data_IF_057941872974
#
_entry.id   IF_057941872974
#
_cell.length_a   1.000
_cell.length_b   1.000
_cell.length_c   1.000
_cell.angle_alpha   90.00
_cell.angle_beta   90.00
_cell.angle_gamma   90.00
#
_symmetry.space_group_name_H-M   'P 1'
#
loop_
_entity.id
_entity.type
_entity.pdbx_description
1 polymer ?
#
# COMPACT_ATOMS: atom_id res chain seq x y z
N UNK A 1 27.84 -0.07 -5.77
CA UNK A 1 26.71 0.40 -4.88
C UNK A 1 25.66 0.19 -6.01
N UNK A 2 24.29 0.02 -4.71
CA UNK A 2 23.25 -0.07 -5.73
C UNK A 2 22.58 1.69 -6.84
N UNK A 3 22.00 1.25 -7.64
CA UNK A 3 21.85 2.82 -8.48
C UNK A 3 20.71 3.84 -7.49
N UNK A 4 20.13 2.75 -6.94
CA UNK A 4 18.65 3.56 -5.95
C UNK A 4 19.35 3.97 -5.01
N UNK A 5 20.08 3.76 -4.10
CA UNK A 5 21.27 4.10 -3.14
C UNK A 5 21.47 5.78 -3.61
N UNK A 6 22.63 5.23 -4.31
CA UNK A 6 23.02 6.90 -5.17
C UNK A 6 22.03 7.44 -5.66
N UNK A 7 20.97 7.15 -6.32
CA UNK A 7 20.04 8.14 -6.91
C UNK A 7 19.01 9.16 -5.15
N UNK A 8 18.97 8.25 -4.51
CA UNK A 8 18.29 8.90 -2.84
C UNK A 8 19.40 9.44 -2.02
N UNK A 9 20.79 9.46 -2.43
CA UNK A 9 21.83 10.47 -1.81
C UNK A 9 22.12 11.54 -2.75
N UNK A 10 22.04 11.43 -3.84
CA UNK A 10 22.07 12.52 -4.57
C UNK A 10 20.71 13.83 -4.49
N UNK A 11 19.59 13.21 -4.46
CA UNK A 11 18.58 13.56 -4.13
C UNK A 11 18.18 14.43 -2.68
N UNK A 12 19.36 13.79 -1.75
CA UNK A 12 19.02 13.91 -0.36
C UNK A 12 20.42 15.55 -0.50
N UNK A 13 21.22 15.06 -1.49
CA UNK A 13 22.58 16.49 -1.30
C UNK A 13 21.88 17.66 -1.96
N UNK A 14 20.94 17.44 -3.03
CA UNK A 14 20.43 18.51 -3.66
C UNK A 14 18.89 18.68 -2.97
N UNK A 15 18.24 18.39 -1.83
CA UNK A 15 17.69 18.93 -0.83
C UNK A 15 17.89 19.32 0.50
N UNK A 16 19.14 19.35 0.71
CA UNK A 16 20.00 19.86 1.21
C UNK A 16 19.78 21.92 1.62
N UNK A 17 19.57 22.19 0.95
CA UNK A 17 19.41 23.90 1.05
C UNK A 17 18.20 24.30 1.71
N UNK A 18 17.40 23.30 1.11
CA UNK A 18 15.80 23.39 1.20
C UNK A 18 15.38 23.13 2.64
N UNK A 19 16.04 21.67 2.74
CA UNK A 19 15.72 20.66 3.85
C UNK A 19 16.50 20.29 5.12
N UNK A 20 17.62 21.04 4.95
CA UNK A 20 18.85 21.07 6.28
C UNK A 20 18.90 18.89 6.64
N UNK A 21 18.80 19.34 8.08
CA UNK A 21 18.72 17.99 8.55
C UNK A 21 17.57 16.75 7.95
N UNK A 22 16.56 17.35 7.49
CA UNK A 22 15.84 16.81 6.81
C UNK A 22 15.65 16.28 5.73
N UNK A 23 16.72 16.85 4.84
CA UNK A 23 17.43 16.60 3.59
C UNK A 23 16.56 14.73 3.23
N UNK A 24 17.72 13.87 3.75
CA UNK A 24 17.45 12.60 3.54
C UNK A 24 16.04 11.97 3.43
N UNK A 25 15.28 12.83 4.38
CA UNK A 25 13.96 11.98 4.50
C UNK A 25 12.98 12.64 3.26
N UNK A 26 13.68 13.84 3.61
CA UNK A 26 12.48 14.15 2.03
C UNK A 26 13.40 13.67 0.76
N UNK A 27 13.79 13.05 0.56
CA UNK A 27 14.29 12.51 -0.20
C UNK A 27 13.83 10.85 -0.33
N UNK A 28 13.49 10.55 0.63
CA UNK A 28 13.17 9.13 0.75
C UNK A 28 11.75 9.44 0.20
N UNK A 29 11.07 10.67 0.37
CA UNK A 29 9.53 10.76 0.30
C UNK A 29 9.36 11.20 -1.48
N UNK A 30 10.32 11.72 -1.54
CA UNK A 30 10.31 12.16 -3.46
C UNK A 30 10.84 11.15 -4.32
N UNK A 31 11.62 10.40 -3.74
CA UNK A 31 12.14 8.94 -4.44
C UNK A 31 11.04 7.85 -4.78
N UNK A 32 10.10 8.06 -3.66
CA UNK A 32 8.94 6.84 -3.05
C UNK A 32 7.79 7.95 -4.38
N UNK A 33 7.43 9.23 -4.12
CA UNK A 33 6.94 9.46 -5.14
C UNK A 33 6.89 9.16 -6.67
N UNK A 34 8.21 9.71 -7.25
CA UNK A 34 8.96 9.74 -8.47
C UNK A 34 8.54 8.05 -9.06
N UNK A 35 9.05 6.85 -8.05
CA UNK A 35 8.85 5.69 -8.35
C UNK A 35 7.17 5.45 -8.27
N UNK A 36 6.56 6.13 -7.67
CA UNK A 36 4.72 5.58 -7.86
C UNK A 36 4.55 6.32 -8.91
N UNK A 37 5.03 7.63 -9.91
CA UNK A 37 4.51 8.37 -10.56
C UNK A 37 5.06 7.43 -11.92
N UNK A 38 6.19 6.74 -12.06
CA UNK A 38 6.72 5.83 -12.75
C UNK A 38 5.80 4.48 -13.06
N UNK A 39 5.24 3.96 -11.99
CA UNK A 39 4.65 2.87 -12.02
C UNK A 39 3.01 3.05 -12.25
N UNK A 40 2.50 4.52 -12.30
CA UNK A 40 1.53 4.68 -12.09
C UNK A 40 0.81 4.33 -13.86
N UNK A 41 1.16 4.36 -14.68
CA UNK A 41 0.16 3.58 -16.12
C UNK A 41 0.11 2.08 -15.67
N UNK A 42 0.89 1.71 -14.90
CA UNK A 42 0.45 0.39 -14.65
C UNK A 42 -0.30 0.25 -13.75
N UNK A 43 -0.31 0.82 -12.84
CA UNK A 43 -1.62 1.40 -11.65
C UNK A 43 -3.17 1.29 -12.39
N UNK A 44 -3.22 2.06 -13.39
CA UNK A 44 -4.22 2.55 -14.12
C UNK A 44 -4.54 1.58 -15.26
N UNK A 45 -4.00 0.73 -15.15
CA UNK A 45 -4.28 -0.53 -16.53
C UNK A 45 -4.85 -1.84 -15.11
N UNK A 46 -4.50 -1.72 -13.49
CA UNK A 46 -5.10 -3.15 -12.52
C UNK A 46 -6.21 -2.14 -12.55
N UNK A 47 -6.17 -0.82 -12.46
CA UNK A 47 -8.18 -0.44 -11.67
C UNK A 47 -8.23 -0.45 -12.69
N UNK A 48 -8.17 -0.57 -14.12
CA UNK A 48 -9.37 -1.12 -15.24
C UNK A 48 -9.71 -2.14 -15.34
N UNK A 49 -8.73 -3.28 -14.73
CA UNK A 49 -8.92 -4.37 -14.79
C UNK A 49 -9.70 -5.00 -13.48
N UNK A 50 -9.77 -3.77 -12.47
CA UNK A 50 -10.79 -4.07 -11.05
C UNK A 50 -12.43 -3.73 -11.29
N UNK A 51 -12.31 -2.53 -11.97
CA UNK A 51 -13.60 -2.77 -12.51
C UNK A 51 -14.17 -2.99 -13.68
N UNK A 52 -13.28 -3.87 -14.18
CA UNK A 52 -13.87 -5.01 -15.10
C UNK A 52 -14.63 -6.02 -14.62
N UNK A 53 -13.73 -7.07 -13.76
CA UNK A 53 -13.99 -8.04 -12.77
C UNK A 53 -15.40 -7.59 -12.07
N UNK A 54 -15.51 -6.31 -11.47
CA UNK A 54 -16.50 -5.87 -10.22
C UNK A 54 -17.80 -5.89 -11.69
N UNK A 55 -18.00 -4.94 -12.94
CA UNK A 55 -19.07 -5.39 -13.73
C UNK A 55 -19.24 -6.74 -14.33
N UNK A 56 -18.35 -7.76 -14.12
CA UNK A 56 -18.86 -8.92 -14.40
C UNK A 56 -19.47 -9.75 -13.06
N UNK A 57 -18.75 -9.29 -12.06
CA UNK A 57 -19.22 -10.11 -10.93
C UNK A 57 -20.79 -11.01 -10.49
N UNK A 58 -21.57 -10.23 -10.80
CA UNK A 58 -22.77 -10.69 -10.58
C UNK A 58 -23.17 -12.12 -11.87
N UNK A 59 -22.88 -11.63 -12.97
CA UNK A 59 -23.00 -12.43 -14.18
C UNK A 59 -22.13 -13.67 -13.54
N UNK A 60 -20.83 -13.63 -13.48
CA UNK A 60 -20.19 -14.65 -12.14
C UNK A 60 -21.06 -15.29 -11.29
N UNK A 61 -21.60 -14.82 -10.28
CA UNK A 61 -22.20 -15.40 -9.22
C UNK A 61 -23.01 -16.42 -9.85
N UNK A 62 -24.11 -16.39 -11.01
CA UNK A 62 -24.59 -16.60 -11.95
C UNK A 62 -24.54 -17.96 -11.74
N UNK A 63 -23.19 -17.82 -12.98
CA UNK A 63 -22.89 -18.76 -13.72
C UNK A 63 -22.38 -19.72 -12.67
N UNK A 64 -22.13 -19.83 -11.34
CA UNK A 64 -21.20 -19.90 -10.24
C UNK A 64 -22.50 -21.57 -9.86
N UNK A 65 -23.64 -20.72 -9.53
CA UNK A 65 -24.97 -20.96 -9.01
C UNK A 65 -25.33 -22.01 -10.01
N UNK A 66 -26.00 -21.66 -11.17
CA UNK A 66 -26.40 -22.61 -12.49
C UNK A 66 -25.28 -23.94 -12.70
N UNK A 67 -24.19 -23.79 -12.75
CA UNK A 67 -23.04 -24.80 -12.99
C UNK A 67 -22.45 -25.15 -12.01
N UNK A 68 -22.51 -24.98 -10.31
CA UNK A 68 -22.49 -25.56 -9.18
C UNK A 68 -22.08 -26.88 -9.47
N UNK A 69 -23.24 -28.12 -9.94
CA UNK A 69 -22.92 -29.74 -10.02
C UNK A 69 -21.90 -30.04 -11.05
N UNK A 70 -21.62 -28.97 -11.99
CA UNK A 70 -20.60 -29.12 -13.19
C UNK A 70 -19.50 -28.80 -13.47
N UNK A 71 -18.13 -28.40 -12.74
CA UNK A 71 -16.92 -27.80 -12.68
C UNK A 71 -16.45 -27.77 -14.27
N UNK A 72 -16.53 -28.73 -15.12
CA UNK A 72 -15.98 -28.12 -16.56
C UNK A 72 -16.69 -27.38 -17.18
N UNK A 73 -18.24 -27.84 -17.19
CA UNK A 73 -18.71 -26.61 -18.07
C UNK A 73 -18.69 -25.13 -17.34
N UNK A 74 -18.64 -24.87 -15.99
CA UNK A 74 -18.44 -23.54 -15.11
C UNK A 74 -16.75 -23.06 -15.98
N UNK A 75 -15.91 -23.96 -15.90
CA UNK A 75 -14.66 -23.20 -17.05
C UNK A 75 -14.66 -23.20 -18.06
N UNK A 76 -15.36 -23.28 -19.02
CA UNK A 76 -15.55 -22.91 -20.10
C UNK A 76 -16.76 -21.64 -20.08
N UNK A 77 -17.70 -21.65 -19.91
CA UNK A 77 -18.77 -20.63 -19.37
C UNK A 77 -18.37 -19.34 -18.92
N UNK A 78 -17.27 -19.86 -17.43
CA UNK A 78 -16.37 -18.34 -17.05
C UNK A 78 -15.53 -17.84 -18.03
N UNK A 79 -14.56 -18.91 -18.84
CA UNK A 79 -13.49 -18.35 -20.09
C UNK A 79 -14.60 -17.90 -21.25
N UNK A 80 -15.62 -17.90 -21.38
CA UNK A 80 -16.25 -17.52 -22.67
C UNK A 80 -16.61 -15.96 -22.05
N UNK A 81 -17.16 -16.02 -20.85
CA UNK A 81 -17.68 -14.65 -20.18
C UNK A 81 -16.78 -13.78 -20.22
N UNK A 82 -15.36 -14.38 -19.83
CA UNK A 82 -13.98 -13.14 -20.08
C UNK A 82 -13.77 -12.86 -20.82
N UNK A 83 -13.79 -13.62 -22.67
CA UNK A 83 -13.37 -13.35 -23.53
C UNK A 83 -14.63 -12.23 -23.90
N UNK A 84 -15.59 -12.67 -24.13
CA UNK A 84 -16.90 -12.07 -24.53
C UNK A 84 -16.65 -10.34 -23.82
N UNK A 85 -16.61 -10.32 -22.58
CA UNK A 85 -16.54 -8.93 -21.91
C UNK A 85 -14.97 -8.07 -21.91
N UNK A 86 -13.83 -9.17 -22.94
CA UNK A 86 -12.73 -8.49 -22.75
C UNK A 86 -11.72 -8.33 -21.31
N UNK A 87 -12.31 -9.14 -20.05
CA UNK A 87 -11.39 -9.33 -18.78
C UNK A 87 -10.66 -10.34 -18.81
N UNK A 88 -9.51 -9.90 -18.99
CA UNK A 88 -8.20 -11.10 -18.56
C UNK A 88 -8.56 -11.49 -17.32
N UNK A 89 -8.39 -12.60 -17.29
CA UNK A 89 -8.32 -13.76 -16.14
C UNK A 89 -6.62 -13.31 -15.06
N UNK A 90 -5.57 -12.65 -15.77
CA UNK A 90 -4.30 -12.05 -15.24
C UNK A 90 -4.46 -10.66 -14.61
N UNK A 91 -5.43 -10.24 -14.37
CA UNK A 91 -6.37 -8.87 -14.27
C UNK A 91 -5.82 -8.75 -12.71
N UNK A 92 -6.17 -9.98 -12.16
CA UNK A 92 -6.08 -9.70 -10.35
C UNK A 92 -4.72 -9.87 -9.59
N UNK A 93 -3.54 -10.50 -10.76
CA UNK A 93 -2.37 -10.60 -10.07
C UNK A 93 -1.23 -9.37 -10.94
N UNK A 94 -2.19 -8.68 -11.59
CA UNK A 94 -1.18 -7.00 -11.51
C UNK A 94 -1.12 -6.04 -10.41
N UNK A 95 -2.02 -6.50 -9.10
CA UNK A 95 -1.89 -5.17 -8.25
C UNK A 95 -0.48 -5.95 -7.52
N UNK A 96 -0.21 -7.23 -7.12
CA UNK A 96 0.68 -8.02 -6.54
C UNK A 96 2.00 -7.82 -7.75
N UNK A 97 2.19 -7.41 -8.76
CA UNK A 97 3.52 -7.14 -9.27
C UNK A 97 3.85 -5.64 -8.91
N UNK A 98 2.78 -5.17 -9.04
CA UNK A 98 3.24 -3.50 -8.11
C UNK A 98 3.77 -3.53 -6.79
N UNK A 99 3.80 -4.74 -6.00
CA UNK A 99 4.60 -5.05 -4.96
C UNK A 99 5.77 -4.83 -5.24
N UNK A 100 6.13 -5.71 -6.48
CA UNK A 100 7.63 -5.93 -6.33
C UNK A 100 8.86 -5.26 -5.99
N UNK A 101 8.42 -3.69 -6.89
CA UNK A 101 9.13 -2.18 -6.62
C UNK A 101 9.52 -1.67 -5.32
N UNK A 102 8.16 -2.03 -4.33
CA UNK A 102 7.87 -1.63 -3.09
C UNK A 102 8.96 -2.50 -2.25
N UNK A 103 8.79 -4.03 -2.30
CA UNK A 103 10.32 -4.82 -1.83
C UNK A 103 11.23 -4.45 -1.55
N UNK A 104 11.76 -4.35 -3.61
CA UNK A 104 12.82 -4.00 -3.63
C UNK A 104 13.66 -2.68 -3.13
N UNK A 105 12.66 -1.30 -3.21
CA UNK A 105 12.85 -0.31 -2.25
C UNK A 105 13.12 -0.55 -0.78
N UNK A 106 12.32 -1.24 -0.23
CA UNK A 106 12.54 -1.98 1.18
C UNK A 106 13.92 -2.23 1.47
N UNK A 107 14.32 -3.06 0.46
CA UNK A 107 15.47 -4.11 0.65
C UNK A 107 16.24 -3.27 0.82
N UNK A 108 16.50 -2.19 -0.59
CA UNK A 108 17.80 -1.54 -0.19
C UNK A 108 17.77 -0.55 0.67
N UNK A 109 16.67 0.22 1.20
CA UNK A 109 16.49 0.42 2.55
C UNK A 109 17.48 0.62 3.63
N UNK A 110 17.05 -0.62 3.62
CA UNK A 110 17.34 -1.82 5.04
C UNK A 110 18.34 -2.54 4.98
N UNK A 111 18.90 -2.83 3.89
CA UNK A 111 20.11 -3.80 3.41
C UNK A 111 21.30 -2.98 4.21
N UNK A 112 21.66 -2.20 5.03
CA UNK A 112 23.05 -1.25 5.32
C UNK A 112 22.95 -0.58 6.33
N UNK A 113 23.82 -0.11 6.92
CA UNK A 113 24.20 1.22 8.30
C UNK A 113 24.11 2.52 7.11
N UNK A 114 23.48 2.62 5.92
CA UNK A 114 23.60 3.81 5.27
C UNK A 114 22.47 5.08 6.18
N UNK A 115 21.52 4.69 6.40
CA UNK A 115 20.48 5.51 7.16
C UNK A 115 21.14 5.95 8.98
N UNK A 116 22.49 5.48 9.37
CA UNK A 116 23.21 5.49 10.09
C UNK A 116 23.64 7.03 10.44
N UNK A 117 23.12 8.17 11.19
CA UNK A 117 23.82 9.77 11.48
C UNK A 117 22.52 10.08 10.53
N UNK A 118 21.95 10.26 9.40
CA UNK A 118 20.64 11.07 8.98
C UNK A 118 19.61 10.99 9.52
N UNK A 119 19.00 12.20 10.03
CA UNK A 119 17.42 12.13 10.97
C UNK A 119 16.35 13.05 10.04
N UNK A 120 15.46 12.94 10.67
CA UNK A 120 14.05 13.64 10.17
C UNK A 120 13.79 14.27 11.98
N UNK A 121 14.23 16.00 12.12
CA UNK A 121 14.10 16.57 12.75
C UNK A 121 15.24 16.19 14.21
N UNK A 122 14.05 15.72 14.97
CA UNK A 122 14.95 15.08 15.86
C UNK A 122 15.26 13.59 15.91
N UNK A 123 14.69 13.02 15.48
CA UNK A 123 14.57 11.36 15.38
C UNK A 123 15.83 11.08 14.21
N UNK A 124 17.08 10.08 14.65
CA UNK A 124 17.36 9.27 13.89
C UNK A 124 16.54 8.66 12.94
N UNK A 125 17.08 8.36 11.36
CA UNK A 125 16.17 7.75 10.46
C UNK A 125 16.06 5.96 10.57
N UNK A 126 17.20 5.57 11.60
CA UNK A 126 17.50 4.26 11.63
C UNK A 126 16.75 3.89 13.02
N UNK A 127 16.48 5.00 13.69
CA UNK A 127 15.60 4.15 15.00
C UNK A 127 13.81 4.23 14.36
N UNK A 128 14.06 3.01 15.96
CA UNK A 128 12.33 2.88 15.76
C UNK A 128 11.93 3.48 17.19
N UNK A 129 10.27 3.20 17.14
CA UNK A 129 9.33 4.27 17.87
C UNK A 129 9.66 3.52 19.37
N UNK A 130 10.16 2.30 19.41
CA UNK A 130 11.07 1.80 20.84
C UNK A 130 11.94 2.51 21.26
N UNK A 131 12.97 2.65 20.21
CA UNK A 131 13.95 3.43 20.95
C UNK A 131 14.11 5.23 21.04
N UNK A 132 13.16 5.61 20.44
CA UNK A 132 12.21 6.65 20.78
C UNK A 132 11.74 6.90 22.11
N UNK A 133 10.78 5.96 22.67
CA UNK A 133 10.15 5.54 24.13
C UNK A 133 11.11 5.51 25.10
N UNK A 134 12.56 5.04 24.93
CA UNK A 134 13.87 4.95 25.18
C UNK A 134 14.24 6.04 25.96
N UNK A 135 14.61 7.02 24.59
CA UNK A 135 15.18 8.09 24.41
C UNK A 135 14.19 9.56 24.69
N UNK A 136 13.77 9.65 26.02
CA UNK A 136 12.54 10.68 26.32
C UNK A 136 11.41 10.36 26.29
N UNK A 137 10.81 9.11 26.10
CA UNK A 137 9.18 8.72 26.41
C UNK A 137 8.72 9.05 24.57
N UNK A 138 7.04 9.44 24.68
CA UNK A 138 6.18 9.64 23.85
C UNK A 138 6.27 11.09 23.51
N UNK A 139 6.52 12.13 24.54
CA UNK A 139 6.63 13.68 24.22
C UNK A 139 8.11 14.16 24.11
N UNK A 140 8.80 13.23 24.21
CA UNK A 140 10.61 13.48 23.80
C UNK A 140 10.41 14.09 22.29
N UNK A 141 12.00 14.87 22.04
CA UNK A 141 11.60 15.61 20.48
C UNK A 141 11.88 14.55 19.36
N UNK A 142 12.44 13.31 19.52
CA UNK A 142 12.20 11.82 18.66
C UNK A 142 10.40 11.63 19.31
N UNK A 143 10.27 11.75 19.98
CA UNK A 143 8.94 10.71 20.39
C UNK A 143 7.38 11.72 19.40
N UNK A 144 7.82 12.98 19.77
CA UNK A 144 6.76 14.10 19.10
C UNK A 144 6.42 13.58 17.10
N UNK A 145 8.20 13.45 17.16
CA UNK A 145 8.06 12.53 15.18
C UNK A 145 7.02 11.44 15.31
N UNK A 146 6.91 10.61 15.80
CA UNK A 146 6.53 9.14 15.55
C UNK A 146 5.03 9.82 16.04
N UNK A 147 5.13 10.42 17.30
CA UNK A 147 3.26 10.55 17.33
C UNK A 147 2.62 11.45 16.27
N UNK A 148 3.30 12.58 15.83
CA UNK A 148 2.81 13.62 14.47
C UNK A 148 2.47 11.88 13.31
N UNK A 149 3.64 11.41 13.16
CA UNK A 149 3.54 9.96 11.97
C UNK A 149 2.30 9.30 12.31
N UNK A 150 1.91 8.96 13.39
CA UNK A 150 1.26 7.89 13.73
C UNK A 150 -0.34 8.58 13.72
N UNK A 151 -0.47 9.82 14.17
CA UNK A 151 -1.78 10.84 13.86
C UNK A 151 -1.70 10.61 11.90
N UNK A 152 -0.88 10.96 11.31
CA UNK A 152 -1.31 10.98 10.10
C UNK A 152 -1.37 9.77 9.33
N UNK A 153 -0.50 8.66 9.95
CA UNK A 153 -0.81 7.18 9.29
C UNK A 153 -2.27 7.15 9.60
N UNK A 154 -3.19 6.98 10.96
CA UNK A 154 -3.90 6.89 11.41
C UNK A 154 -5.27 7.42 10.81
N UNK A 155 -4.89 8.89 10.49
CA UNK A 155 -6.26 9.66 9.21
C UNK A 155 -5.81 8.39 8.24
N UNK A 156 -5.15 8.37 7.46
CA UNK A 156 -4.95 7.49 6.27
C UNK A 156 -5.33 6.05 6.75
N UNK A 157 -5.71 5.59 7.21
CA UNK A 157 -5.76 4.07 7.44
C UNK A 157 -7.84 4.27 7.72
N UNK A 158 -7.71 5.58 8.68
CA UNK A 158 -9.53 5.60 8.82
C UNK A 158 -10.16 6.13 7.62
N UNK A 159 -9.34 6.57 6.49
CA UNK A 159 -9.99 6.64 5.20
C UNK A 159 -9.75 5.43 4.33
N UNK A 160 -9.10 4.69 4.73
CA UNK A 160 -8.66 3.38 3.24
C UNK A 160 -10.02 2.45 4.36
N UNK A 161 -9.70 2.54 5.64
CA UNK A 161 -10.98 1.67 6.38
C UNK A 161 -12.27 2.00 6.03
N UNK A 162 -13.26 2.99 5.74
CA UNK A 162 -14.22 4.06 5.38
C UNK A 162 -14.45 3.61 4.00
N UNK A 163 -13.38 3.53 3.32
CA UNK A 163 -13.83 3.07 1.63
C UNK A 163 -14.10 1.89 1.44
N UNK A 164 -12.79 0.77 1.98
CA UNK A 164 -13.00 -0.44 1.98
C UNK A 164 -14.05 -1.07 2.76
N UNK A 165 -15.02 -0.89 4.02
CA UNK A 165 -16.28 -1.18 4.18
C UNK A 165 -17.22 -0.82 2.96
N UNK A 166 -17.04 0.42 2.26
CA UNK A 166 -18.32 0.94 1.49
C UNK A 166 -18.27 -0.03 0.56
N UNK A 167 -16.57 -0.48 -0.56
CA UNK A 167 -16.84 -1.20 -1.03
C UNK A 167 -17.51 -2.75 -1.30
N UNK A 168 -17.03 -3.54 -0.17
CA UNK A 168 -17.28 -4.31 0.48
C UNK A 168 -19.17 -4.55 1.00
N UNK A 169 -19.50 -3.70 1.13
CA UNK A 169 -21.16 -3.32 1.27
C UNK A 169 -21.41 -3.55 -0.03
N UNK A 170 -21.33 -2.78 -1.11
CA UNK A 170 -21.98 -2.72 -2.65
C UNK A 170 -21.67 -4.11 -3.03
N UNK A 171 -20.41 -4.52 -2.83
CA UNK A 171 -19.94 -6.37 -3.11
C UNK A 171 -20.78 -7.72 -2.77
N UNK A 172 -20.85 -7.49 -1.16
CA UNK A 172 -21.82 -8.22 -0.54
C UNK A 172 -22.62 -8.88 -0.89
N UNK A 173 -23.47 -8.61 -2.05
CA UNK A 173 -24.70 -9.10 -2.39
C UNK A 173 -24.19 -10.35 -3.86
N UNK A 174 -22.89 -9.85 -4.11
CA UNK A 174 -22.49 -11.12 -5.12
C UNK A 174 -21.44 -11.75 -4.99
N UNK A 175 -20.43 -12.18 -3.65
CA UNK A 175 -19.86 -12.76 -2.92
C UNK A 175 -21.03 -14.06 -2.42
N UNK A 176 -20.15 -14.97 -2.74
CA UNK A 176 -20.97 -16.23 -2.24
C UNK A 176 -21.15 -16.39 -1.02
N UNK A 177 -22.29 -16.58 -0.35
CA UNK A 177 -22.41 -17.00 1.15
C UNK A 177 -21.94 -18.65 1.83
N UNK A 178 -20.47 -18.21 2.22
CA UNK A 178 -19.94 -19.37 2.66
C UNK A 178 -19.35 -19.44 4.16
N UNK A 179 -19.33 -20.52 5.16
CA UNK A 179 -18.76 -20.18 6.22
C UNK A 179 -17.52 -19.07 6.47
N UNK A 180 -17.95 -17.80 6.70
CA UNK A 180 -16.82 -16.96 7.01
C UNK A 180 -17.01 -15.71 6.55
N UNK A 181 -17.75 -15.89 5.63
CA UNK A 181 -17.70 -14.80 5.00
C UNK A 181 -18.40 -13.26 5.48
N UNK A 182 -18.77 -13.54 6.13
CA UNK A 182 -19.51 -12.46 7.31
C UNK A 182 -18.21 -12.15 8.22
N UNK A 183 -17.41 -12.81 8.72
CA UNK A 183 -15.94 -12.45 9.55
C UNK A 183 -14.81 -11.59 8.38
N UNK A 184 -14.71 -12.14 7.32
CA UNK A 184 -14.02 -11.84 6.27
C UNK A 184 -14.08 -10.19 5.95
N UNK A 185 -16.09 -10.11 5.74
CA UNK A 185 -16.25 -8.51 5.56
C UNK A 185 -15.95 -7.74 6.71
N UNK A 186 -16.33 -8.08 7.84
CA UNK A 186 -15.97 -7.15 9.54
C UNK A 186 -14.44 -7.40 9.15
N UNK A 187 -13.70 -7.81 9.37
CA UNK A 187 -12.26 -7.96 9.56
C UNK A 187 -10.91 -7.51 8.46
N UNK A 188 -11.28 -7.52 7.17
CA UNK A 188 -10.76 -6.92 5.78
C UNK A 188 -10.44 -5.67 5.91
N UNK A 189 -11.17 -4.71 6.40
CA UNK A 189 -11.35 -3.30 6.61
C UNK A 189 -10.59 -2.81 7.37
N UNK A 190 -10.52 -3.32 8.67
CA UNK A 190 -9.57 -3.63 10.37
C UNK A 190 -7.90 -3.23 9.43
N UNK A 191 -7.60 -4.39 8.30
CA UNK A 191 -5.83 -4.16 8.05
C UNK A 191 -5.12 -2.99 7.67
N UNK A 192 -6.80 -1.98 7.26
CA UNK A 192 -5.73 -0.94 6.78
C UNK A 192 -5.28 -0.39 7.82
N UNK A 193 -5.57 -0.68 9.28
CA UNK A 193 -4.91 -0.29 10.42
C UNK A 193 -3.23 -0.89 11.09
N UNK A 194 -3.25 -1.98 10.16
CA UNK A 194 -1.95 -3.08 10.45
C UNK A 194 -1.03 -2.06 9.84
N UNK A 195 -0.88 -0.98 9.43
CA UNK A 195 0.35 0.10 8.87
C UNK A 195 0.18 0.62 10.23
N UNK A 196 -0.13 1.00 11.21
CA UNK A 196 0.41 1.53 12.53
C UNK A 196 1.10 0.69 13.30
N UNK A 197 0.70 -0.44 13.13
CA UNK A 197 1.44 -1.63 14.24
C UNK A 197 3.09 -1.76 13.50
N UNK A 198 3.00 -1.78 11.83
CA UNK A 198 4.27 -1.96 10.69
C UNK A 198 4.83 -0.36 11.18
N UNK A 199 4.47 0.83 11.46
CA UNK A 199 5.80 1.89 11.70
C UNK A 199 5.92 1.88 12.73
N UNK A 200 5.24 1.68 13.93
CA UNK A 200 5.73 0.83 14.85
C UNK A 200 7.07 0.27 15.52
N UNK A 201 7.01 -0.91 14.51
CA UNK A 201 8.21 -1.68 14.43
C UNK A 201 9.19 -1.50 13.86
N UNK A 202 9.01 -0.83 12.48
CA UNK A 202 9.76 -0.64 11.57
C UNK A 202 11.11 0.32 11.84
N UNK A 203 12.27 0.69 11.63
CA UNK A 203 13.12 2.17 11.11
C UNK A 203 12.09 2.51 10.24
N UNK A 204 12.77 4.94 11.06
CA UNK A 204 11.80 5.45 10.51
C UNK A 204 12.23 6.06 8.93
N UNK A 205 13.26 5.62 8.40
CA UNK A 205 13.24 6.13 7.05
C UNK A 205 12.17 4.53 6.13
N UNK A 206 12.15 3.36 7.01
CA UNK A 206 10.65 2.60 6.34
C UNK A 206 9.80 3.05 6.59
N UNK A 207 9.20 3.63 8.03
CA UNK A 207 8.35 4.21 8.14
C UNK A 207 7.49 4.90 6.85
N UNK A 208 8.46 6.31 6.76
CA UNK A 208 7.86 6.98 5.57
C UNK A 208 8.02 6.46 4.56
N UNK A 209 8.74 5.56 4.35
CA UNK A 209 8.53 4.87 3.08
C UNK A 209 7.01 4.46 2.65
N UNK A 210 6.65 3.41 4.38
CA UNK A 210 5.47 2.45 4.00
C UNK A 210 4.21 3.82 3.97
N UNK A 211 4.51 4.62 4.31
CA UNK A 211 3.28 6.13 4.83
C UNK A 211 3.17 6.61 3.58
N UNK A 212 4.54 7.41 2.84
CA UNK A 212 4.42 7.73 1.33
C UNK A 212 3.66 6.78 0.35
N UNK A 213 3.67 5.45 0.44
CA UNK A 213 3.34 4.58 -0.50
C UNK A 213 1.91 4.18 0.00
N UNK A 214 1.49 3.60 0.79
CA UNK A 214 0.27 3.76 1.09
C UNK A 214 -0.41 4.70 0.76
N UNK A 215 -0.24 6.46 1.23
CA UNK A 215 -0.68 7.67 1.02
C UNK A 215 -1.45 7.60 -0.27
N UNK A 216 0.03 6.96 -0.99
CA UNK A 216 -0.21 7.63 -2.66
C UNK A 216 -0.95 6.56 -3.03
N UNK A 217 -1.36 5.28 -2.89
CA UNK A 217 -2.20 3.94 -3.13
C UNK A 217 -3.49 4.61 -2.75
N UNK A 218 -3.41 5.36 -1.50
CA UNK A 218 -5.17 5.64 -1.10
C UNK A 218 -5.27 6.55 -2.16
N UNK A 219 -4.82 7.99 -2.56
CA UNK A 219 -4.93 8.91 -3.29
C UNK A 219 -5.11 7.82 -5.01
N UNK A 220 -4.37 7.28 -5.22
CA UNK A 220 -4.30 6.77 -6.67
C UNK A 220 -5.62 6.14 -6.63
N UNK A 221 -6.02 4.85 -6.21
CA UNK A 221 -7.34 4.19 -5.85
C UNK A 221 -8.55 5.15 -5.85
N UNK A 222 -8.72 6.59 -5.32
CA UNK A 222 -9.38 7.43 -4.99
C UNK A 222 -9.61 7.99 -6.56
N UNK A 223 -8.89 8.26 -6.66
CA UNK A 223 -8.67 8.97 -8.45
C UNK A 223 -9.34 7.88 -9.61
N UNK A 224 -8.48 6.82 -9.28
CA UNK A 224 -8.76 5.63 -10.90
C UNK A 224 -10.10 5.10 -10.10
N UNK A 225 -10.49 4.69 -9.27
CA UNK A 225 -11.62 3.76 -8.78
C UNK A 225 -13.19 4.46 -8.17
#
# INVERSE_FOLDING_TARGET
>A
MSVFASLVEHLADLLQPLFATAATAAAIVLFTALVRLAIHPLARAAARGQKARTRIAPQLAELREKHARNPERLREEVGALHARENVSPFSGVLPSLLQLPAFLLMYYLFAGDRMAGHRLFAAPLGDRWADALADGGPLGPAGLVYVALFAFVAAVATFSYRRTKRQMAETAAFLPEGPGAGVVAKVMPLFAFGTLVTVAVVPLAAALYIVTSTTWTVVERTLLL
#
